data_IF_511477039620
#
_entry.id   IF_511477039620
#
_cell.length_a   1.000
_cell.length_b   1.000
_cell.length_c   1.000
_cell.angle_alpha   90.00
_cell.angle_beta   90.00
_cell.angle_gamma   90.00
#
_symmetry.space_group_name_H-M   'P 1'
#
loop_
_entity.id
_entity.type
_entity.pdbx_description
1 polymer ?
#
# COMPACT_ATOMS: atom_id res chain seq x y z
N UNK A 1 13.23 -35.30 -9.76
CA UNK A 1 13.82 -34.30 -10.17
C UNK A 1 13.46 -34.12 -9.04
N UNK A 2 13.87 -33.72 -7.83
CA UNK A 2 13.74 -33.17 -6.09
C UNK A 2 14.58 -31.72 -6.84
N UNK A 3 13.31 -30.60 -7.04
CA UNK A 3 13.33 -29.37 -6.43
C UNK A 3 13.86 -28.83 -5.29
N UNK A 4 15.12 -29.16 -4.80
CA UNK A 4 15.99 -29.20 -3.64
C UNK A 4 15.33 -28.11 -2.53
N UNK A 5 14.78 -28.89 -1.00
CA UNK A 5 13.96 -27.93 -0.26
C UNK A 5 14.87 -26.74 0.11
N UNK A 6 16.31 -26.79 0.04
CA UNK A 6 16.88 -25.70 0.45
C UNK A 6 16.82 -24.36 -0.51
N UNK A 7 16.42 -25.23 -1.93
CA UNK A 7 16.70 -23.70 -2.97
C UNK A 7 15.28 -23.49 -2.98
N UNK A 8 13.86 -23.96 -2.16
CA UNK A 8 12.72 -23.51 -1.90
C UNK A 8 12.51 -22.45 -0.50
N UNK A 9 13.55 -22.75 -0.09
CA UNK A 9 13.87 -21.61 1.37
C UNK A 9 14.84 -20.16 0.79
N UNK A 10 15.74 -20.68 -0.07
CA UNK A 10 16.19 -19.77 -0.34
C UNK A 10 15.40 -18.69 -0.96
N UNK A 11 14.18 -19.64 -2.23
CA UNK A 11 13.48 -18.86 -3.22
C UNK A 11 12.76 -17.60 -1.94
N UNK A 12 12.33 -18.39 -1.19
CA UNK A 12 11.03 -18.13 -0.33
C UNK A 12 11.76 -16.09 -0.06
N UNK A 13 12.90 -16.84 1.25
CA UNK A 13 13.69 -15.68 1.64
C UNK A 13 13.94 -14.91 1.00
N UNK A 14 14.12 -14.63 -0.01
CA UNK A 14 14.51 -13.72 -1.46
C UNK A 14 13.55 -13.27 -1.44
N UNK A 15 12.44 -13.73 -2.03
CA UNK A 15 10.77 -13.25 -2.24
C UNK A 15 10.58 -12.20 -0.90
N UNK A 16 10.79 -12.72 0.42
CA UNK A 16 10.39 -12.26 1.69
C UNK A 16 11.15 -10.61 1.51
N UNK A 17 12.44 -10.82 1.33
CA UNK A 17 13.34 -9.97 1.46
C UNK A 17 13.16 -8.77 0.27
N UNK A 18 13.05 -9.01 -0.84
CA UNK A 18 12.50 -8.45 -2.24
C UNK A 18 11.50 -7.77 -1.85
N UNK A 19 10.04 -8.11 -0.79
CA UNK A 19 8.87 -7.23 -0.79
C UNK A 19 9.44 -6.45 0.13
N UNK A 20 10.12 -6.64 1.35
CA UNK A 20 10.58 -5.83 2.51
C UNK A 20 11.26 -4.54 1.59
N UNK A 21 12.15 -4.72 0.99
CA UNK A 21 12.47 -3.33 0.31
C UNK A 21 12.04 -2.69 -0.77
N UNK A 22 10.90 -3.51 -1.05
CA UNK A 22 10.10 -2.71 -2.29
C UNK A 22 8.74 -2.02 -1.35
N UNK A 23 8.38 -1.92 0.57
CA UNK A 23 7.53 -1.45 0.30
C UNK A 23 7.72 -0.24 0.89
N UNK A 24 9.23 0.65 1.25
CA UNK A 24 8.99 1.86 1.80
C UNK A 24 8.50 2.61 0.06
N UNK A 25 9.57 2.42 -1.17
CA UNK A 25 9.27 2.74 -2.58
C UNK A 25 7.82 3.08 -2.55
N UNK A 26 6.79 1.67 -2.48
CA UNK A 26 5.70 1.56 -2.22
C UNK A 26 4.64 2.45 -1.61
N UNK A 27 5.09 2.92 -0.77
CA UNK A 27 4.61 3.98 0.19
C UNK A 27 4.63 5.21 -0.50
N UNK A 28 6.01 5.65 -0.99
CA UNK A 28 6.27 6.93 -1.53
C UNK A 28 5.55 6.98 -2.56
N UNK A 29 5.07 6.15 -3.72
CA UNK A 29 4.44 6.16 -4.40
C UNK A 29 3.33 6.42 -4.31
N UNK A 30 2.45 5.74 -3.31
CA UNK A 30 1.10 6.44 -2.62
C UNK A 30 1.55 7.39 -2.54
N UNK A 31 2.35 7.96 -1.62
CA UNK A 31 1.92 9.71 -0.97
C UNK A 31 2.03 10.23 -2.37
N UNK A 32 2.86 10.37 -3.16
CA UNK A 32 2.99 11.56 -4.13
C UNK A 32 1.63 11.42 -5.05
N UNK A 33 1.02 9.99 -5.75
CA UNK A 33 -0.34 9.63 -6.24
C UNK A 33 -1.36 10.62 -5.86
N UNK A 34 -1.25 10.57 -4.39
CA UNK A 34 -2.14 11.23 -3.09
C UNK A 34 -2.11 12.50 -3.45
N UNK A 35 -0.81 13.20 -3.04
CA UNK A 35 -0.78 14.43 -3.75
C UNK A 35 -1.31 15.01 -5.03
N UNK A 36 -0.91 14.46 -6.17
CA UNK A 36 -1.36 14.30 -7.25
C UNK A 36 -3.02 14.44 -7.61
N UNK A 37 -3.21 13.47 -7.06
CA UNK A 37 -5.04 13.74 -7.02
C UNK A 37 -5.23 14.56 -6.35
N UNK A 38 -4.84 15.64 -5.26
CA UNK A 38 -5.15 16.64 -4.67
C UNK A 38 -5.01 17.80 -5.73
N UNK A 39 -3.98 18.10 -6.09
CA UNK A 39 -3.76 18.92 -7.33
C UNK A 39 -4.76 18.99 -7.98
N UNK A 40 -5.07 18.14 -8.23
CA UNK A 40 -5.73 17.72 -10.02
C UNK A 40 -7.21 18.10 -9.27
N UNK A 41 -7.53 17.28 -8.27
CA UNK A 41 -9.20 17.87 -7.66
C UNK A 41 -9.48 19.07 -7.62
N UNK A 42 -8.45 19.93 -6.97
CA UNK A 42 -8.17 21.07 -6.88
C UNK A 42 -8.51 22.02 -8.38
N UNK A 43 -7.64 22.00 -9.05
CA UNK A 43 -7.81 22.38 -10.55
C UNK A 43 -8.93 22.11 -10.97
N UNK A 44 -9.21 20.68 -11.26
CA UNK A 44 -10.76 20.76 -11.43
C UNK A 44 -12.12 21.66 -10.90
N UNK A 45 -11.96 21.52 -9.29
CA UNK A 45 -12.68 22.46 -8.51
C UNK A 45 -13.10 23.85 -9.20
N UNK A 46 -12.03 24.60 -9.02
CA UNK A 46 -11.86 25.67 -9.08
C UNK A 46 -11.97 26.09 -11.34
N UNK A 47 -11.93 25.11 -12.18
CA UNK A 47 -12.73 25.32 -13.03
C UNK A 47 -14.14 25.09 -12.94
N UNK A 48 -14.51 24.25 -12.73
CA UNK A 48 -16.09 24.07 -12.23
C UNK A 48 -17.00 24.91 -11.81
N UNK A 49 -16.34 25.85 -10.79
CA UNK A 49 -16.92 26.68 -9.88
C UNK A 49 -17.08 27.95 -10.80
N UNK A 50 -15.85 28.27 -12.00
CA UNK A 50 -15.49 29.32 -12.52
C UNK A 50 -16.65 29.21 -13.68
N UNK A 51 -16.62 28.16 -14.28
CA UNK A 51 -17.66 27.91 -15.08
C UNK A 51 -19.19 28.18 -14.71
N UNK A 52 -19.39 27.52 -13.62
CA UNK A 52 -20.62 27.81 -12.75
C UNK A 52 -21.39 29.30 -12.75
N UNK A 53 -19.99 30.44 -12.82
CA UNK A 53 -20.05 31.38 -11.79
C UNK A 53 -20.72 32.09 -13.19
N UNK A 54 -19.97 31.95 -14.76
CA UNK A 54 -19.84 32.76 -15.98
C UNK A 54 -21.12 32.24 -16.80
N UNK A 55 -21.29 30.71 -16.32
CA UNK A 55 -22.82 30.28 -17.15
C UNK A 55 -24.12 29.73 -16.53
N UNK A 56 -23.80 30.09 -15.07
CA UNK A 56 -24.72 29.53 -14.37
C UNK A 56 -25.43 28.16 -14.51
N UNK A 57 -24.45 27.07 -14.98
CA UNK A 57 -24.75 26.00 -15.18
C UNK A 57 -23.47 25.01 -15.13
N UNK A 58 -23.61 23.91 -15.00
CA UNK A 58 -22.55 22.85 -15.05
C UNK A 58 -21.82 22.34 -16.13
N UNK A 59 -20.56 22.19 -16.23
CA UNK A 59 -20.05 21.93 -17.57
C UNK A 59 -20.38 20.69 -17.94
N UNK A 60 -20.65 20.61 -19.27
CA UNK A 60 -21.15 19.41 -20.10
C UNK A 60 -20.12 18.55 -20.87
N UNK A 61 -20.26 18.12 -21.79
CA UNK A 61 -18.84 17.16 -21.93
C UNK A 61 -18.22 17.50 -22.85
N UNK A 62 -18.68 18.56 -23.88
CA UNK A 62 -17.75 19.73 -24.62
C UNK A 62 -16.90 20.87 -24.10
N UNK A 63 -17.71 21.09 -23.11
CA UNK A 63 -16.78 22.73 -22.22
C UNK A 63 -16.40 21.68 -21.44
N UNK A 64 -15.69 20.48 -21.24
CA UNK A 64 -14.86 19.89 -20.32
C UNK A 64 -13.32 19.68 -21.32
N UNK A 65 -13.57 20.46 -22.59
CA UNK A 65 -12.50 20.07 -23.55
C UNK A 65 -11.44 20.40 -22.65
N UNK A 66 -11.36 21.84 -22.75
CA UNK A 66 -9.72 22.72 -21.64
C UNK A 66 -9.53 22.08 -20.53
N UNK A 67 -10.13 21.27 -19.99
CA UNK A 67 -9.58 20.47 -19.04
C UNK A 67 -9.58 18.75 -19.48
N UNK A 68 -9.40 18.46 -20.25
CA UNK A 68 -9.66 16.89 -20.46
C UNK A 68 -8.57 16.31 -20.30
N UNK A 69 -7.45 16.62 -20.14
CA UNK A 69 -6.05 15.83 -19.77
C UNK A 69 -6.20 15.99 -17.87
N UNK A 70 -6.45 17.19 -17.22
CA UNK A 70 -6.54 16.29 -15.84
C UNK A 70 -7.75 15.84 -15.86
N UNK A 71 -9.01 15.85 -15.94
CA UNK A 71 -9.73 15.13 -16.14
C UNK A 71 -9.49 13.31 -16.47
N UNK A 72 -8.57 12.98 -17.11
CA UNK A 72 -8.24 11.95 -17.64
C UNK A 72 -7.20 11.37 -16.46
N UNK A 73 -6.20 12.44 -16.23
CA UNK A 73 -5.03 12.53 -15.21
C UNK A 73 -5.89 12.10 -14.05
N UNK A 74 -6.88 12.51 -13.59
CA UNK A 74 -7.56 12.33 -12.06
C UNK A 74 -8.33 11.27 -12.26
N UNK A 75 -8.88 10.91 -13.04
CA UNK A 75 -9.13 9.38 -12.94
C UNK A 75 -7.83 7.91 -12.98
N UNK A 76 -7.03 8.44 -13.98
CA UNK A 76 -5.69 7.60 -14.05
C UNK A 76 -5.34 7.43 -13.11
N UNK A 77 -4.53 8.49 -12.26
CA UNK A 77 -4.36 8.81 -10.72
C UNK A 77 -5.29 7.87 -9.53
N UNK A 78 -6.26 8.23 -9.79
CA UNK A 78 -7.42 7.53 -8.89
C UNK A 78 -7.46 5.74 -8.83
N UNK A 79 -6.66 5.58 -10.12
CA UNK A 79 -6.70 4.23 -10.42
C UNK A 79 -5.78 3.48 -9.77
N UNK A 80 -4.53 4.45 -10.34
CA UNK A 80 -3.23 4.13 -9.66
C UNK A 80 -3.25 4.15 -8.30
N UNK A 81 -3.84 4.93 -7.76
CA UNK A 81 -3.74 4.93 -5.80
C UNK A 81 -4.38 3.42 -5.52
N UNK A 82 -5.59 3.02 -6.13
CA UNK A 82 -6.37 1.98 -5.87
C UNK A 82 -5.25 0.37 -6.15
N UNK A 83 -4.27 0.93 -7.15
CA UNK A 83 -3.73 -0.44 -7.35
C UNK A 83 -2.40 -0.44 -6.07
N UNK A 84 -1.90 0.54 -6.29
CA UNK A 84 -0.92 0.58 -4.96
C UNK A 84 -1.52 0.71 -3.53
N UNK A 85 -2.51 1.06 -3.07
CA UNK A 85 -3.22 0.94 -1.92
C UNK A 85 -3.39 -0.45 -1.58
N UNK A 86 -3.69 -1.63 -2.65
CA UNK A 86 -4.23 -2.72 -2.56
C UNK A 86 -2.59 -3.49 -2.41
N UNK A 87 -2.03 -3.48 -3.49
CA UNK A 87 -0.64 -4.15 -2.96
C UNK A 87 0.03 -3.32 -1.45
N UNK A 88 -0.14 -2.20 -1.18
CA UNK A 88 0.37 -1.67 0.37
C UNK A 88 -0.28 -2.55 1.40
N UNK A 89 -1.45 -2.69 1.14
CA UNK A 89 -2.25 -3.61 2.23
C UNK A 89 -1.97 -5.04 2.58
N UNK A 90 -1.73 -5.63 1.16
CA UNK A 90 -1.13 -7.08 1.08
C UNK A 90 0.39 -7.43 1.73
N UNK A 91 0.99 -6.08 1.81
CA UNK A 91 1.89 -6.22 2.58
C UNK A 91 1.85 -6.05 4.05
N UNK A 92 1.33 -5.45 4.34
CA UNK A 92 1.18 -4.79 5.59
C UNK A 92 0.35 -6.09 6.18
N UNK A 93 -1.01 -6.82 5.72
CA UNK A 93 -0.96 -7.83 6.59
C UNK A 93 -0.39 -9.13 6.63
N UNK A 94 0.32 -9.41 5.62
CA UNK A 94 1.58 -10.58 5.59
C UNK A 94 2.93 -9.98 6.58
N UNK A 95 2.93 -8.75 6.50
CA UNK A 95 4.25 -8.60 7.98
C UNK A 95 3.36 -8.39 9.57
N UNK A 96 2.03 -8.22 9.65
CA UNK A 96 1.61 -8.21 10.48
C UNK A 96 1.32 -9.78 10.77
N UNK A 97 0.88 -10.64 10.22
CA UNK A 97 1.24 -12.14 10.48
C UNK A 97 2.14 -12.85 10.85
N UNK A 98 3.19 -12.43 10.42
CA UNK A 98 4.82 -12.86 10.66
C UNK A 98 5.08 -12.15 11.93
N UNK A 99 4.93 -11.01 12.78
CA UNK A 99 5.30 -10.17 13.59
C UNK A 99 4.29 -11.12 15.05
N UNK A 100 2.70 -11.41 14.12
CA UNK A 100 2.08 -12.04 15.61
C UNK A 100 2.84 -13.75 15.78
N UNK A 101 3.22 -14.19 14.61
CA UNK A 101 3.59 -15.75 14.80
C UNK A 101 5.40 -16.05 15.45
N UNK A 102 5.42 -14.42 15.00
CA UNK A 102 7.34 -14.34 16.02
C UNK A 102 6.82 -14.20 17.52
N UNK A 103 6.01 -13.21 17.76
CA UNK A 103 5.56 -12.68 18.74
C UNK A 103 5.24 -14.14 19.64
N UNK A 104 4.07 -14.97 19.41
CA UNK A 104 3.49 -16.06 19.86
C UNK A 104 4.77 -17.02 20.31
N UNK A 105 5.90 -16.99 18.89
CA UNK A 105 6.76 -18.40 19.48
C UNK A 105 7.92 -17.73 20.87
N UNK A 106 8.40 -16.16 20.59
CA UNK A 106 9.40 -15.68 21.79
C UNK A 106 8.51 -16.00 22.83
N UNK A 107 6.86 -15.84 22.98
CA UNK A 107 6.00 -15.69 24.34
C UNK A 107 6.21 -17.67 24.69
N UNK A 108 5.96 -18.16 23.62
CA UNK A 108 5.76 -19.35 23.78
C UNK A 108 7.76 -20.32 25.01
N UNK A 109 8.36 -19.79 24.10
CA UNK A 109 10.12 -19.87 24.49
C UNK A 109 9.88 -19.58 25.73
N UNK A 110 10.08 -18.12 26.07
CA UNK A 110 9.57 -17.62 27.36
C UNK A 110 8.84 -18.18 28.35
N UNK A 111 7.75 -18.50 28.10
CA UNK A 111 7.24 -19.57 28.96
C UNK A 111 7.72 -21.03 29.23
N UNK A 112 8.32 -22.01 28.47
CA UNK A 112 9.01 -22.93 28.80
C UNK A 112 10.16 -22.40 29.29
N UNK A 113 10.94 -21.44 29.49
CA UNK A 113 12.00 -21.20 30.38
C UNK A 113 11.78 -21.23 31.48
N UNK A 114 10.41 -20.47 31.77
CA UNK A 114 10.33 -19.96 32.93
C UNK A 114 10.08 -21.54 34.04
N UNK A 115 9.48 -22.70 33.13
CA UNK A 115 8.51 -24.16 33.81
C UNK A 115 10.00 -24.84 33.76
N UNK A 116 10.67 -24.53 32.68
CA UNK A 116 12.27 -25.02 32.98
C UNK A 116 13.23 -24.97 34.38
N UNK A 117 13.40 -23.60 34.42
CA UNK A 117 13.93 -22.75 35.41
C UNK A 117 13.61 -23.20 37.19
N UNK A 118 11.83 -23.16 36.90
CA UNK A 118 10.97 -24.22 38.31
C UNK A 118 11.52 -25.44 38.37
N UNK A 119 11.89 -26.28 37.68
CA UNK A 119 12.34 -27.51 37.98
C UNK A 119 13.37 -27.90 38.76
N UNK A 120 14.28 -26.46 38.47
CA UNK A 120 15.85 -26.79 39.17
C UNK A 120 16.13 -26.74 40.19
N UNK A 121 14.89 -26.28 40.72
CA UNK A 121 15.20 -25.73 42.31
C UNK A 121 14.59 -26.63 43.16
N UNK A 122 15.15 -27.82 43.42
CA UNK A 122 14.32 -29.23 44.31
C UNK A 122 15.58 -29.75 44.99
#
# INVERSE_FOLDING_TARGET
MIADRQLLKYFEVYTNFKIFLRRPVLLEHLREAKADKRRLRKALREFEEQFFKQTGRSPQKEDRIPMAEEYSEYKHTKAKIRKLCRTAALSQEEQERVKVALGTLVGCFISLLSSVLQTTSC
#
